data_IF_379637851985
#
_entry.id   IF_379637851985
#
_cell.length_a   1.000
_cell.length_b   1.000
_cell.length_c   1.000
_cell.angle_alpha   90.00
_cell.angle_beta   90.00
_cell.angle_gamma   90.00
#
_symmetry.space_group_name_H-M   'P 1'
#
loop_
_entity.id
_entity.type
_entity.pdbx_description
1 polymer ?
#
# COMPACT_ATOMS: atom_id res chain seq x y z
N UNK A 1 4.75 57.71 -12.79
CA UNK A 1 4.69 56.45 -13.18
C UNK A 1 4.22 55.57 -11.71
N UNK A 2 3.32 54.68 -11.98
CA UNK A 2 2.34 53.72 -11.17
C UNK A 2 3.31 52.88 -10.46
N UNK A 3 3.76 52.18 -9.92
CA UNK A 3 4.88 50.85 -9.31
C UNK A 3 3.61 49.86 -9.68
N UNK A 4 4.46 48.96 -10.76
CA UNK A 4 3.65 47.66 -10.94
C UNK A 4 3.41 46.83 -9.73
N UNK A 5 1.75 46.58 -9.81
CA UNK A 5 0.89 45.93 -8.83
C UNK A 5 2.10 44.39 -8.58
N UNK A 6 1.70 44.15 -6.90
CA UNK A 6 2.29 42.90 -6.35
C UNK A 6 2.02 41.67 -6.93
N UNK A 7 2.77 40.82 -7.83
CA UNK A 7 2.75 39.31 -8.22
C UNK A 7 1.82 38.60 -6.80
N UNK A 8 2.05 38.61 -5.67
CA UNK A 8 1.78 37.79 -4.94
C UNK A 8 0.96 38.89 -3.95
N UNK A 9 -0.24 38.00 -3.06
CA UNK A 9 -1.25 38.26 -2.30
C UNK A 9 -1.19 37.04 -1.11
N UNK A 10 -0.54 37.33 0.38
CA UNK A 10 -0.52 36.37 1.25
C UNK A 10 -1.26 36.87 1.67
N UNK A 11 -1.96 36.22 2.78
CA UNK A 11 -3.24 36.06 4.10
C UNK A 11 -3.15 34.82 4.72
N UNK A 12 -3.83 34.87 5.96
CA UNK A 12 -3.60 34.38 6.80
C UNK A 12 -5.51 33.93 7.02
N UNK A 13 -5.51 32.31 6.74
CA UNK A 13 -6.66 31.73 6.82
C UNK A 13 -6.50 30.80 8.06
N UNK A 14 -7.58 30.51 9.16
CA UNK A 14 -7.65 29.36 9.63
C UNK A 14 -5.90 28.89 10.29
N UNK A 15 -5.02 29.70 10.64
CA UNK A 15 -3.92 29.81 11.27
C UNK A 15 -2.76 29.25 10.36
N UNK A 16 -3.48 29.38 9.03
CA UNK A 16 -2.97 28.43 7.43
C UNK A 16 -2.78 29.55 6.87
N UNK A 17 -1.07 30.36 6.03
CA UNK A 17 -0.83 31.66 4.94
C UNK A 17 -1.32 30.68 3.38
N UNK A 18 -2.22 31.44 3.36
CA UNK A 18 -2.78 31.38 1.86
C UNK A 18 -1.93 31.88 1.15
N UNK A 19 -0.96 31.48 -0.10
CA UNK A 19 -0.75 32.64 -1.22
C UNK A 19 -1.07 32.24 -1.95
N UNK A 20 -2.11 33.92 -3.09
CA UNK A 20 -2.57 33.97 -4.11
C UNK A 20 -1.39 34.46 -5.00
N UNK A 21 -1.54 33.78 -6.11
CA UNK A 21 -0.17 34.54 -7.52
C UNK A 21 -1.31 35.38 -8.12
N UNK A 22 -1.23 36.70 -7.96
CA UNK A 22 -2.16 37.63 -9.30
C UNK A 22 -2.23 37.79 -10.31
N UNK A 23 -0.70 37.22 -10.80
CA UNK A 23 -0.77 37.10 -12.30
C UNK A 23 -1.02 36.19 -13.11
N UNK A 24 -1.38 35.10 -12.13
CA UNK A 24 -1.92 33.64 -13.12
C UNK A 24 -2.95 33.97 -13.74
N UNK A 25 -3.80 34.93 -13.22
CA UNK A 25 -5.34 35.00 -14.43
C UNK A 25 -4.99 35.77 -15.56
N UNK A 26 -3.40 36.30 -15.94
CA UNK A 26 -3.28 37.39 -17.10
C UNK A 26 -2.81 35.87 -18.36
N UNK A 27 -2.69 34.32 -17.90
CA UNK A 27 -2.30 33.51 -18.60
C UNK A 27 -3.79 32.59 -18.67
N UNK A 28 -4.84 32.94 -19.81
CA UNK A 28 -6.03 32.04 -19.91
C UNK A 28 -5.50 30.60 -19.62
N UNK A 29 -6.36 30.07 -18.23
CA UNK A 29 -5.95 28.92 -17.86
C UNK A 29 -7.12 27.98 -18.32
N UNK A 30 -6.34 27.35 -19.51
CA UNK A 30 -6.97 26.00 -20.07
C UNK A 30 -6.77 25.60 -18.82
N UNK A 31 -8.15 25.11 -18.71
CA UNK A 31 -8.17 23.80 -17.03
C UNK A 31 -7.57 22.77 -17.07
N UNK A 32 -6.39 22.62 -16.02
CA UNK A 32 -5.53 21.36 -16.08
C UNK A 32 -6.99 20.17 -16.42
N UNK A 33 -6.61 19.75 -18.33
CA UNK A 33 -6.87 18.31 -18.35
C UNK A 33 -6.88 17.53 -17.21
N UNK A 34 -8.13 17.31 -17.02
CA UNK A 34 -7.72 16.27 -15.35
C UNK A 34 -7.08 14.98 -16.27
N UNK A 35 -5.97 15.11 -15.95
CA UNK A 35 -4.87 13.51 -16.01
C UNK A 35 -6.07 12.44 -16.09
N UNK A 36 -6.17 11.81 -17.17
CA UNK A 36 -7.04 10.76 -17.25
C UNK A 36 -6.00 10.01 -16.16
N UNK A 37 -6.61 9.75 -15.33
CA UNK A 37 -6.46 8.64 -13.91
C UNK A 37 -7.61 7.41 -14.69
N UNK A 38 -6.58 6.40 -14.99
CA UNK A 38 -7.35 5.27 -15.72
C UNK A 38 -8.53 5.21 -14.77
N UNK A 39 -9.43 5.29 -14.91
CA UNK A 39 -10.99 4.11 -14.37
C UNK A 39 -10.67 2.90 -13.77
N UNK A 40 -9.86 2.90 -12.79
CA UNK A 40 -10.03 1.45 -12.16
C UNK A 40 -11.40 1.59 -11.57
N UNK A 41 -11.75 0.32 -12.18
CA UNK A 41 -13.54 -0.63 -11.67
C UNK A 41 -13.24 0.01 -10.12
N UNK A 42 -14.21 0.94 -9.77
CA UNK A 42 -14.04 0.72 -7.87
C UNK A 42 -14.50 -0.54 -7.49
N UNK A 43 -14.90 -1.47 -8.07
CA UNK A 43 -15.11 -2.75 -7.57
C UNK A 43 -13.85 -3.64 -7.17
N UNK A 44 -13.16 -3.22 -8.06
CA UNK A 44 -12.30 -4.48 -8.27
C UNK A 44 -10.90 -4.10 -6.85
N UNK A 45 -10.85 -2.48 -6.86
CA UNK A 45 -10.37 -2.09 -5.65
C UNK A 45 -11.01 -2.36 -4.12
N UNK A 46 -12.06 -2.60 -3.96
CA UNK A 46 -12.95 -3.04 -2.78
C UNK A 46 -12.55 -4.04 -1.89
N UNK A 47 -12.82 -5.15 -2.59
CA UNK A 47 -12.21 -6.34 -1.98
C UNK A 47 -10.71 -6.50 -1.41
N UNK A 48 -9.65 -5.68 -1.70
CA UNK A 48 -8.11 -5.81 -1.64
C UNK A 48 -8.45 -4.77 -0.68
N UNK A 49 -9.24 -3.67 -0.79
CA UNK A 49 -8.94 -2.61 0.08
C UNK A 49 -9.65 -2.68 1.76
N UNK A 50 -10.60 -3.92 1.50
CA UNK A 50 -11.12 -4.67 2.60
C UNK A 50 -10.49 -5.62 3.42
N UNK A 51 -9.83 -6.18 2.96
CA UNK A 51 -8.62 -7.13 3.70
C UNK A 51 -7.66 -6.62 4.28
N UNK A 52 -7.14 -5.45 3.27
CA UNK A 52 -6.07 -4.77 4.48
C UNK A 52 -7.03 -3.94 5.66
N UNK A 53 -7.59 -3.41 5.40
CA UNK A 53 -8.92 -2.94 6.24
C UNK A 53 -9.07 -3.90 8.28
N UNK A 54 -9.19 -5.12 7.49
CA UNK A 54 -9.22 -6.51 8.53
C UNK A 54 -7.67 -6.56 9.14
N UNK A 55 -6.88 -7.20 8.26
CA UNK A 55 -6.08 -7.24 8.30
C UNK A 55 -4.78 -6.94 9.15
N UNK A 56 -4.48 -5.34 9.09
CA UNK A 56 -3.75 -4.51 9.57
C UNK A 56 -4.69 -2.96 9.96
N UNK A 57 -5.50 -3.28 11.23
CA UNK A 57 -6.58 -2.69 11.71
C UNK A 57 -6.32 -1.07 12.45
N UNK A 58 -4.65 -1.39 12.49
CA UNK A 58 -3.83 0.08 13.35
C UNK A 58 -3.46 1.13 12.70
N UNK A 59 -3.82 2.22 12.62
CA UNK A 59 -3.31 3.47 11.81
C UNK A 59 -2.28 4.79 12.84
N UNK A 60 -1.44 5.37 12.47
CA UNK A 60 -0.69 6.24 12.55
C UNK A 60 -1.68 7.64 12.83
N UNK A 61 -1.21 8.77 13.40
CA UNK A 61 -1.87 10.06 13.56
C UNK A 61 -2.05 10.80 12.09
N UNK A 62 -1.73 10.18 11.21
CA UNK A 62 -1.59 10.83 9.88
C UNK A 62 -2.75 9.96 8.96
N UNK A 63 -3.60 9.31 9.52
CA UNK A 63 -4.38 8.21 8.79
C UNK A 63 -3.78 6.96 7.97
N UNK A 64 -2.55 6.44 8.23
CA UNK A 64 -1.82 5.73 7.39
C UNK A 64 -1.95 4.36 8.43
N UNK A 65 -2.01 3.31 7.32
CA UNK A 65 -1.51 1.93 8.28
C UNK A 65 -0.37 1.46 8.41
N UNK A 66 -0.35 0.92 9.74
CA UNK A 66 0.70 0.70 10.03
C UNK A 66 1.05 -1.09 10.30
N UNK A 67 2.01 -1.84 9.29
CA UNK A 67 2.31 -3.04 9.31
C UNK A 67 3.62 -3.17 10.15
N UNK A 68 3.03 -4.16 10.95
CA UNK A 68 4.20 -4.66 12.01
C UNK A 68 4.67 -5.82 11.52
N UNK A 69 6.21 -6.08 11.39
CA UNK A 69 6.38 -7.04 11.24
C UNK A 69 7.16 -8.36 12.20
N UNK A 70 7.03 -9.56 12.40
CA UNK A 70 7.32 -10.63 13.21
C UNK A 70 8.80 -10.58 13.32
N UNK A 71 8.84 -11.30 14.56
CA UNK A 71 10.68 -11.39 14.26
C UNK A 71 11.28 -12.34 13.05
N UNK A 72 10.19 -13.83 12.87
CA UNK A 72 10.47 -14.97 12.33
C UNK A 72 10.20 -14.65 10.49
N UNK A 73 10.08 -13.19 10.56
CA UNK A 73 9.50 -12.70 9.27
C UNK A 73 10.95 -11.45 8.27
N UNK A 74 11.47 -10.84 10.14
CA UNK A 74 12.42 -9.91 9.36
C UNK A 74 13.42 -9.88 10.16
N UNK A 75 14.74 -9.89 9.43
CA UNK A 75 16.06 -10.79 10.16
C UNK A 75 16.53 -9.10 10.84
N UNK A 76 16.34 -7.87 10.40
CA UNK A 76 16.31 -6.67 11.65
C UNK A 76 15.90 -6.61 12.39
N UNK A 77 14.77 -7.63 13.17
CA UNK A 77 13.75 -7.41 13.73
C UNK A 77 12.61 -7.19 13.81
N UNK A 78 11.63 -7.28 14.46
CA UNK A 78 10.68 -6.38 14.74
C UNK A 78 10.40 -4.83 14.19
N UNK A 79 9.77 -4.29 13.11
CA UNK A 79 9.52 -2.99 12.87
C UNK A 79 8.07 -2.88 12.12
N UNK A 80 7.86 -1.21 12.65
CA UNK A 80 6.80 -1.01 12.16
C UNK A 80 6.62 -0.26 11.02
N UNK A 81 6.21 -0.42 9.76
CA UNK A 81 6.01 0.68 8.37
C UNK A 81 4.88 1.17 7.95
N UNK A 82 4.82 2.28 8.06
CA UNK A 82 3.55 2.68 8.12
C UNK A 82 3.59 2.35 5.90
N UNK A 83 2.59 2.08 5.83
CA UNK A 83 1.60 1.52 4.29
C UNK A 83 1.77 3.07 3.73
N UNK A 84 2.53 2.85 2.42
CA UNK A 84 1.98 3.89 1.17
C UNK A 84 0.97 3.31 0.39
N UNK A 85 -0.60 4.22 -0.11
CA UNK A 85 -1.17 4.47 -0.85
C UNK A 85 -1.28 2.87 -1.31
N UNK A 86 0.24 3.25 -2.12
CA UNK A 86 0.40 1.70 -3.31
C UNK A 86 0.66 0.48 -2.41
N UNK A 87 1.34 0.07 -1.43
CA UNK A 87 1.58 -0.83 -0.24
C UNK A 87 0.22 -1.05 0.28
N UNK A 88 -0.53 -0.13 0.83
CA UNK A 88 -2.10 -1.30 1.17
C UNK A 88 -2.74 -1.56 -0.04
N UNK A 89 -2.60 -1.12 -1.72
CA UNK A 89 -2.89 -1.77 -2.45
C UNK A 89 -2.92 -3.18 -3.22
N UNK A 90 -1.34 -3.67 -3.16
CA UNK A 90 -0.42 -4.54 -3.32
C UNK A 90 -0.58 -5.58 -1.66
N UNK A 91 -0.40 -4.95 -0.75
CA UNK A 91 -0.66 -6.05 0.68
C UNK A 91 -2.40 -6.73 0.41
N UNK A 92 -3.18 -6.01 -0.11
CA UNK A 92 -4.49 -6.16 -0.37
C UNK A 92 -4.89 -7.22 -1.29
N UNK A 93 -4.22 -7.29 -2.83
CA UNK A 93 -4.02 -7.80 -3.32
C UNK A 93 -2.98 -9.34 -3.07
N UNK A 94 -2.10 -9.15 -2.30
CA UNK A 94 -1.84 -10.41 -1.79
C UNK A 94 -2.46 -10.95 -0.84
N UNK A 95 -3.17 -10.45 -0.45
CA UNK A 95 -3.95 -11.26 0.60
C UNK A 95 -4.51 -12.27 0.00
N UNK A 96 -5.77 -11.76 -0.81
CA UNK A 96 -6.71 -11.28 -1.79
C UNK A 96 -6.21 -13.25 -2.38
N UNK A 97 -5.26 -12.66 -3.13
CA UNK A 97 -4.24 -14.27 -3.87
C UNK A 97 -4.28 -15.18 -3.07
N UNK A 98 -3.74 -14.95 -1.82
CA UNK A 98 -3.49 -16.21 -0.86
C UNK A 98 -5.05 -16.53 -0.57
N UNK A 99 -6.33 -15.94 0.01
CA UNK A 99 -6.78 -16.05 0.14
C UNK A 99 -8.02 -17.30 -0.73
N UNK A 100 -7.70 -17.11 -1.91
CA UNK A 100 -8.49 -17.67 -2.92
C UNK A 100 -7.84 -19.11 -3.29
N UNK A 101 -6.40 -18.92 -3.59
CA UNK A 101 -5.64 -19.94 -3.61
C UNK A 101 -5.77 -20.57 -2.19
N UNK A 102 -5.69 -20.73 -1.38
CA UNK A 102 -6.23 -21.29 -0.02
C UNK A 102 -7.62 -21.89 -0.08
N UNK A 103 -8.48 -21.29 -0.53
CA UNK A 103 -9.64 -21.62 -0.80
C UNK A 103 -10.01 -22.58 -1.61
N UNK A 104 -9.17 -22.50 -2.96
CA UNK A 104 -9.18 -23.09 -4.21
C UNK A 104 -8.61 -24.83 -3.48
N UNK A 105 -7.33 -24.79 -3.05
CA UNK A 105 -6.82 -25.99 -2.40
C UNK A 105 -7.69 -27.01 -1.40
N UNK A 106 -8.45 -26.26 -0.29
CA UNK A 106 -8.94 -26.68 0.24
C UNK A 106 -10.84 -27.42 -0.29
N UNK A 107 -11.28 -26.63 -1.84
CA UNK A 107 -12.04 -27.15 -2.37
C UNK A 107 -11.65 -28.87 -3.25
N UNK A 108 -10.35 -28.97 -3.73
CA UNK A 108 -9.32 -29.81 -4.32
C UNK A 108 -9.82 -30.75 -3.33
N UNK A 109 -9.26 -30.42 -2.36
CA UNK A 109 -9.14 -31.44 -0.97
C UNK A 109 -10.51 -32.36 -0.37
N UNK A 110 -11.31 -31.53 -0.83
CA UNK A 110 -13.18 -31.89 -0.71
C UNK A 110 -13.22 -32.78 -1.89
N UNK A 111 -12.99 -32.62 -3.19
CA UNK A 111 -13.11 -33.42 -4.08
C UNK A 111 -12.11 -34.67 -4.04
N UNK A 112 -11.00 -34.88 -3.96
CA UNK A 112 -9.81 -35.62 -4.15
C UNK A 112 -8.49 -35.49 -3.41
N UNK A 113 -8.65 -35.85 -2.12
CA UNK A 113 -7.69 -35.77 -1.10
C UNK A 113 -6.08 -36.11 -1.72
N UNK A 114 -6.06 -37.21 -2.60
CA UNK A 114 -4.99 -37.93 -3.47
C UNK A 114 -4.54 -36.78 -4.27
N UNK A 115 -5.33 -35.60 -4.75
CA UNK A 115 -4.29 -34.50 -5.50
C UNK A 115 -3.86 -33.42 -4.68
N UNK A 116 -3.85 -33.61 -3.40
CA UNK A 116 -3.44 -32.52 -2.50
C UNK A 116 -1.65 -33.26 -1.92
N UNK A 117 -1.86 -34.30 -2.27
CA UNK A 117 -0.37 -35.17 -1.50
C UNK A 117 1.09 -34.19 -2.11
N UNK A 118 0.95 -33.46 -3.89
CA UNK A 118 2.49 -33.15 -3.82
C UNK A 118 2.36 -31.36 -3.15
N UNK A 119 0.85 -30.84 -3.64
CA UNK A 119 0.92 -29.59 -2.63
C UNK A 119 1.88 -29.42 -1.25
N UNK A 120 0.83 -30.46 -0.31
CA UNK A 120 1.60 -30.59 0.97
C UNK A 120 3.21 -31.29 0.73
N UNK A 121 3.35 -31.57 -0.14
CA UNK A 121 4.61 -32.17 0.23
C UNK A 121 5.57 -30.91 -0.04
N UNK A 122 4.93 -30.30 -1.22
CA UNK A 122 5.61 -28.83 -1.57
C UNK A 122 5.77 -27.66 -0.37
N UNK A 123 4.56 -27.97 0.74
CA UNK A 123 4.49 -26.93 1.23
C UNK A 123 5.15 -27.26 2.72
N UNK A 124 5.32 -28.14 3.23
CA UNK A 124 5.93 -28.67 4.04
C UNK A 124 7.60 -28.68 3.93
N UNK A 125 8.15 -29.27 2.95
CA UNK A 125 9.52 -28.80 2.17
C UNK A 125 9.92 -27.21 2.36
N UNK A 126 8.89 -26.45 1.71
CA UNK A 126 9.47 -25.26 1.55
C UNK A 126 9.43 -24.48 2.65
N UNK A 127 8.00 -24.82 3.46
CA UNK A 127 8.57 -24.25 5.24
C UNK A 127 9.46 -24.79 5.83
N UNK A 128 10.48 -25.84 5.78
CA UNK A 128 11.06 -26.61 6.47
C UNK A 128 13.12 -25.55 5.62
N UNK A 129 12.82 -25.43 4.22
CA UNK A 129 13.45 -24.19 3.89
C UNK A 129 13.76 -22.79 4.31
N UNK A 130 12.68 -22.19 4.11
CA UNK A 130 11.82 -20.87 4.80
C UNK A 130 12.43 -20.89 6.20
N UNK A 131 12.62 -21.74 6.82
CA UNK A 131 12.84 -21.89 8.10
C UNK A 131 14.29 -21.63 8.39
N UNK A 132 14.86 -21.70 7.61
CA UNK A 132 16.94 -22.11 7.51
C UNK A 132 17.25 -21.34 6.46
N UNK A 133 16.95 -20.68 5.71
CA UNK A 133 17.07 -19.52 4.85
C UNK A 133 16.46 -18.32 4.72
N UNK A 134 16.90 -17.51 5.50
CA UNK A 134 16.23 -15.90 5.97
C UNK A 134 16.35 -15.43 3.99
N UNK A 135 15.06 -15.14 3.87
CA UNK A 135 14.96 -15.00 2.35
C UNK A 135 14.70 -13.64 2.04
N UNK A 136 15.80 -12.99 1.23
CA UNK A 136 16.69 -11.45 0.85
C UNK A 136 15.63 -10.60 0.10
N UNK A 137 14.76 -11.97 -0.48
CA UNK A 137 13.37 -10.98 -0.99
C UNK A 137 12.47 -10.31 -0.24
N UNK A 138 11.79 -11.14 0.90
CA UNK A 138 11.27 -10.88 1.84
C UNK A 138 11.59 -9.22 2.46
N UNK A 139 13.07 -8.67 2.82
CA UNK A 139 13.41 -7.54 2.73
C UNK A 139 13.48 -6.75 2.32
N UNK A 140 13.06 -7.35 0.96
CA UNK A 140 13.09 -5.71 -0.30
C UNK A 140 11.87 -6.01 -0.48
N UNK A 141 11.16 -6.43 -0.22
CA UNK A 141 9.27 -6.52 -0.65
C UNK A 141 8.95 -5.79 1.01
N UNK A 142 9.03 -5.98 2.23
CA UNK A 142 8.82 -5.20 3.36
C UNK A 142 9.57 -3.74 3.08
N UNK A 143 10.84 -3.12 2.29
CA UNK A 143 11.21 -2.02 2.20
C UNK A 143 10.82 -1.47 1.14
N UNK A 144 10.22 -2.21 0.07
CA UNK A 144 9.04 -1.32 -1.23
C UNK A 144 7.76 -0.94 -0.77
N UNK A 145 6.85 -1.22 0.31
CA UNK A 145 5.61 -1.31 1.28
C UNK A 145 5.72 0.19 1.66
N UNK A 146 6.69 0.93 1.77
CA UNK A 146 6.73 2.53 2.34
C UNK A 146 7.90 2.92 2.11
N UNK A 147 7.70 4.50 2.44
CA UNK A 147 8.69 4.80 2.73
C UNK A 147 9.24 5.00 4.00
N UNK A 148 10.54 4.56 4.28
CA UNK A 148 10.95 4.30 5.58
C UNK A 148 11.06 5.70 6.15
N UNK A 149 10.14 5.81 7.47
CA UNK A 149 10.51 6.63 8.39
C UNK A 149 11.36 6.47 9.08
N UNK A 150 12.65 6.92 8.75
CA UNK A 150 13.77 6.71 9.64
C UNK A 150 13.02 7.56 10.76
N UNK A 151 12.88 7.26 12.14
CA UNK A 151 13.48 7.87 13.42
C UNK A 151 14.69 8.35 13.88
#
# INVERSE_FOLDING_TARGET
MQPPPPRYKIFERDGRLITIDTWADKTTATPPTPAVRPSRSPTDARIPAMLVAVAVPVRDASGRRLLTTGPSWDQKGPRVIALSPQGEQRVGRVLLFGIVALATLLLLAIINIEWMLPFLIIGVALSSAIATVGLPWVARCLDSLGETTAA
#
